data_IF_313489844106
#
_entry.id   IF_313489844106
#
_cell.length_a   1.000
_cell.length_b   1.000
_cell.length_c   1.000
_cell.angle_alpha   90.00
_cell.angle_beta   90.00
_cell.angle_gamma   90.00
#
_symmetry.space_group_name_H-M   'P 1'
#
loop_
_entity.id
_entity.type
_entity.pdbx_description
1 polymer ?
#
# COMPACT_ATOMS: atom_id res chain seq x y z
N UNK A 1 34.07 -9.86 -31.52
CA UNK A 1 32.76 -9.45 -32.66
C UNK A 1 31.61 -10.30 -31.91
N UNK A 2 30.73 -10.11 -30.71
CA UNK A 2 29.92 -10.81 -30.23
C UNK A 2 28.54 -10.57 -31.03
N UNK A 3 27.46 -11.41 -30.69
CA UNK A 3 26.12 -11.06 -31.19
C UNK A 3 25.78 -9.83 -30.57
N UNK A 4 24.90 -8.65 -31.46
CA UNK A 4 24.25 -7.47 -31.17
C UNK A 4 23.37 -8.06 -29.68
N UNK A 5 23.34 -7.45 -29.04
CA UNK A 5 22.18 -7.71 -27.64
C UNK A 5 21.01 -7.86 -27.96
N UNK A 6 20.32 -6.62 -29.44
CA UNK A 6 19.14 -7.09 -29.70
C UNK A 6 18.74 -8.66 -30.19
N UNK A 7 19.46 -8.58 -31.16
CA UNK A 7 19.83 -10.29 -31.90
C UNK A 7 19.37 -11.46 -30.50
N UNK A 8 20.27 -11.76 -29.39
CA UNK A 8 20.47 -12.36 -28.12
C UNK A 8 19.05 -12.09 -27.40
N UNK A 9 18.47 -10.82 -27.53
CA UNK A 9 17.19 -11.19 -26.36
C UNK A 9 16.43 -11.77 -27.00
N UNK A 10 15.75 -11.20 -28.25
CA UNK A 10 15.12 -12.01 -29.72
C UNK A 10 14.83 -13.47 -29.59
N UNK A 11 16.21 -14.19 -29.89
CA UNK A 11 16.50 -15.35 -29.88
C UNK A 11 15.97 -16.12 -28.29
N UNK A 12 16.19 -15.24 -27.06
CA UNK A 12 16.12 -15.84 -25.61
C UNK A 12 14.60 -15.62 -25.94
N UNK A 13 13.94 -14.66 -25.85
CA UNK A 13 12.42 -14.82 -26.19
C UNK A 13 11.88 -15.99 -27.28
N UNK A 14 11.90 -16.04 -28.26
CA UNK A 14 11.86 -17.21 -29.04
C UNK A 14 11.81 -18.29 -28.08
N UNK A 15 13.29 -19.16 -27.69
CA UNK A 15 13.44 -20.13 -26.78
C UNK A 15 12.81 -20.22 -25.78
N UNK A 16 12.12 -19.25 -24.94
CA UNK A 16 11.28 -19.01 -23.93
C UNK A 16 10.04 -19.66 -24.28
N UNK A 17 9.57 -19.35 -25.22
CA UNK A 17 8.13 -19.51 -25.91
C UNK A 17 8.39 -21.01 -26.40
N UNK A 18 9.34 -21.26 -26.99
CA UNK A 18 9.18 -23.13 -27.24
C UNK A 18 9.88 -23.46 -26.21
N UNK A 19 9.88 -23.41 -25.15
CA UNK A 19 10.26 -24.36 -23.63
C UNK A 19 11.39 -24.57 -23.67
N UNK A 20 12.36 -24.29 -24.54
CA UNK A 20 13.78 -24.51 -24.42
C UNK A 20 14.62 -23.91 -23.57
N UNK A 21 14.27 -23.01 -23.49
CA UNK A 21 15.17 -22.04 -22.25
C UNK A 21 14.25 -21.58 -21.14
N UNK A 22 14.24 -21.86 -20.03
CA UNK A 22 13.49 -21.78 -19.06
C UNK A 22 13.70 -20.44 -18.39
N UNK A 23 12.81 -19.73 -17.94
CA UNK A 23 13.07 -18.37 -17.29
C UNK A 23 13.60 -18.28 -15.91
N UNK A 24 14.78 -17.55 -15.90
CA UNK A 24 15.54 -17.21 -14.35
C UNK A 24 14.81 -16.94 -13.34
N UNK A 25 13.27 -16.22 -13.65
CA UNK A 25 12.34 -16.03 -12.72
C UNK A 25 10.91 -16.25 -13.14
N UNK A 26 10.10 -16.96 -12.43
CA UNK A 26 8.94 -17.16 -12.97
C UNK A 26 8.11 -15.81 -12.91
N UNK A 27 7.63 -15.62 -14.02
CA UNK A 27 6.65 -14.03 -14.63
C UNK A 27 5.85 -14.28 -13.29
N UNK A 28 4.84 -12.89 -12.99
CA UNK A 28 3.71 -13.30 -12.62
C UNK A 28 2.61 -13.11 -13.60
N UNK A 29 1.83 -13.92 -12.74
CA UNK A 29 0.23 -14.47 -13.33
C UNK A 29 -0.64 -13.16 -13.02
N UNK A 30 -1.93 -12.78 -14.05
CA UNK A 30 -2.60 -11.75 -13.81
C UNK A 30 -3.43 -12.16 -12.49
N UNK A 31 -3.45 -13.29 -12.04
CA UNK A 31 -3.89 -13.59 -10.82
C UNK A 31 -3.21 -12.99 -9.37
N UNK A 32 -1.89 -13.30 -9.63
CA UNK A 32 -0.94 -13.34 -8.71
C UNK A 32 -0.78 -11.36 -8.13
N UNK A 33 -1.05 -10.75 -9.99
CA UNK A 33 -1.30 -9.37 -9.58
C UNK A 33 -2.93 -8.93 -9.08
N UNK A 34 -4.13 -9.29 -9.66
CA UNK A 34 -4.97 -9.32 -8.91
C UNK A 34 -5.08 -9.28 -7.21
N UNK A 35 -4.13 -10.48 -7.16
CA UNK A 35 -3.88 -10.90 -5.12
C UNK A 35 -3.44 -9.58 -4.62
N UNK A 36 -2.33 -8.87 -5.37
CA UNK A 36 -1.45 -7.77 -4.62
C UNK A 36 -2.25 -7.45 -4.61
N UNK A 37 -2.94 -6.36 -5.61
CA UNK A 37 -3.74 -5.20 -5.70
C UNK A 37 -4.94 -5.18 -4.78
N UNK A 38 -5.65 -6.32 -4.49
CA UNK A 38 -6.45 -6.65 -3.52
C UNK A 38 -6.50 -7.01 -1.94
N UNK A 39 -5.14 -7.43 -1.73
CA UNK A 39 -4.41 -7.66 -0.67
C UNK A 39 -3.39 -6.23 -0.25
N UNK A 40 -3.14 -5.47 -0.79
CA UNK A 40 -2.21 -4.08 -0.34
C UNK A 40 -2.77 -3.25 0.79
N UNK A 41 -3.93 -3.28 1.11
CA UNK A 41 -4.11 -2.32 2.59
C UNK A 41 -4.42 -3.14 3.20
N UNK A 42 -4.40 -4.88 3.49
CA UNK A 42 -4.88 -5.24 5.17
C UNK A 42 -3.50 -6.53 5.03
N UNK A 43 -2.73 -6.93 4.22
CA UNK A 43 -2.01 -7.47 4.19
C UNK A 43 -0.44 -6.44 4.26
N UNK A 44 0.33 -7.40 4.61
CA UNK A 44 1.90 -6.53 4.41
C UNK A 44 2.16 -6.80 3.41
N UNK A 45 3.67 -6.57 2.60
CA UNK A 45 3.92 -7.19 1.35
C UNK A 45 5.03 -8.57 1.99
N UNK A 46 5.03 -8.69 3.19
CA UNK A 46 5.79 -9.72 4.39
C UNK A 46 4.82 -11.03 3.97
N UNK A 47 3.56 -10.63 4.15
CA UNK A 47 2.52 -11.55 4.37
C UNK A 47 1.92 -12.12 2.86
N UNK A 48 1.71 -10.99 1.81
CA UNK A 48 1.66 -11.11 0.42
C UNK A 48 2.31 -12.00 -0.54
N UNK A 49 3.66 -11.78 -0.22
CA UNK A 49 5.17 -12.73 -0.50
C UNK A 49 5.09 -14.31 -0.30
N UNK A 50 4.91 -14.63 1.39
CA UNK A 50 4.56 -15.78 1.80
C UNK A 50 3.21 -16.44 1.56
N UNK A 51 2.33 -15.45 1.00
CA UNK A 51 0.96 -16.57 0.03
C UNK A 51 1.22 -16.80 -1.06
N UNK A 52 1.80 -16.09 -1.63
CA UNK A 52 2.37 -16.30 -2.96
C UNK A 52 3.98 -17.00 -3.38
N UNK A 53 4.49 -17.63 -2.18
CA UNK A 53 5.21 -17.95 -1.83
C UNK A 53 6.68 -17.68 -2.51
N UNK A 54 6.73 -16.13 -2.59
CA UNK A 54 7.36 -15.38 -3.66
C UNK A 54 8.41 -14.62 -2.61
N UNK A 55 9.91 -14.11 -3.41
CA UNK A 55 10.60 -13.19 -2.23
C UNK A 55 9.85 -11.78 -2.40
N UNK A 56 10.40 -11.18 -1.19
CA UNK A 56 9.49 -10.10 -0.58
C UNK A 56 10.35 -9.26 -1.59
N UNK A 57 11.12 -9.09 -2.33
CA UNK A 57 11.71 -8.24 -2.90
C UNK A 57 11.28 -8.06 -4.47
N UNK A 58 10.64 -9.29 -4.81
CA UNK A 58 10.03 -9.44 -6.23
C UNK A 58 8.53 -8.81 -6.16
N UNK A 59 7.93 -9.00 -4.97
CA UNK A 59 6.58 -7.83 -4.80
C UNK A 59 6.97 -6.97 -5.01
N UNK A 60 8.14 -6.12 -4.23
CA UNK A 60 8.00 -4.69 -3.71
C UNK A 60 8.21 -4.39 -5.08
N UNK A 61 9.29 -4.83 -6.16
CA UNK A 61 9.39 -4.45 -7.54
C UNK A 61 7.91 -4.39 -8.49
N UNK A 62 7.18 -5.45 -8.10
CA UNK A 62 5.68 -5.64 -9.27
C UNK A 62 5.00 -4.99 -8.74
N UNK A 63 4.81 -4.54 -7.41
CA UNK A 63 3.88 -3.29 -6.78
C UNK A 63 4.21 -2.24 -7.16
N UNK A 64 5.40 -1.68 -7.35
CA UNK A 64 5.42 -0.45 -8.08
C UNK A 64 5.81 -0.41 -9.08
N UNK A 65 5.65 -1.93 -10.37
CA UNK A 65 4.98 -1.58 -11.40
C UNK A 65 3.68 -1.59 -11.86
N UNK A 66 2.86 -1.82 -10.83
CA UNK A 66 1.77 -1.78 -10.98
C UNK A 66 1.15 -0.79 -10.21
N UNK A 67 1.85 0.21 -10.06
CA UNK A 67 1.68 1.48 -8.50
C UNK A 67 1.06 1.33 -7.73
N UNK A 68 0.95 -0.16 -6.91
CA UNK A 68 0.68 0.08 -6.34
C UNK A 68 1.62 0.34 -4.56
N UNK A 69 0.81 0.96 -3.79
CA UNK A 69 1.23 1.41 -2.38
C UNK A 69 0.76 0.63 -1.24
N UNK A 70 1.97 0.01 -0.28
CA UNK A 70 1.67 -0.87 0.61
C UNK A 70 1.90 -0.07 2.16
N UNK A 71 1.38 1.45 1.99
CA UNK A 71 1.41 2.12 3.00
C UNK A 71 0.03 2.50 3.41
N UNK A 72 0.36 1.92 4.77
CA UNK A 72 -0.79 1.96 6.01
C UNK A 72 -1.56 3.26 6.21
N UNK A 73 -1.99 3.48 6.40
CA UNK A 73 -2.82 5.16 7.56
C UNK A 73 -4.49 4.37 8.51
N UNK A 74 -4.80 4.77 8.55
CA UNK A 74 -5.78 5.22 9.87
C UNK A 74 -6.03 3.65 10.76
N UNK A 75 -7.06 2.98 10.72
CA UNK A 75 -7.15 1.64 11.35
C UNK A 75 -6.19 0.43 11.11
N UNK A 76 -5.52 0.82 9.45
CA UNK A 76 -4.50 -0.57 9.15
C UNK A 76 -3.27 0.01 9.52
N UNK A 77 -2.96 0.83 10.44
CA UNK A 77 -1.87 0.97 11.14
C UNK A 77 -1.25 0.90 12.40
N UNK A 78 -0.28 -0.35 12.20
CA UNK A 78 -0.09 -0.94 13.26
C UNK A 78 -0.08 0.17 14.92
N UNK A 79 0.19 1.33 14.99
CA UNK A 79 0.15 2.37 16.10
C UNK A 79 -1.18 2.80 16.08
N UNK A 80 -1.61 2.83 15.78
CA UNK A 80 -3.04 3.51 15.73
C UNK A 80 -3.50 3.25 16.81
N UNK A 81 -3.89 4.38 17.86
CA UNK A 81 -4.99 4.52 19.21
C UNK A 81 -6.14 4.47 19.47
N UNK A 82 -6.23 5.53 18.10
CA UNK A 82 -7.58 6.18 18.15
C UNK A 82 -8.25 5.80 16.63
N UNK A 83 -9.35 4.87 16.39
CA UNK A 83 -9.41 4.77 15.21
C UNK A 83 -10.42 5.91 14.56
N UNK A 84 -10.41 5.52 13.06
CA UNK A 84 -10.84 6.20 11.90
C UNK A 84 -11.97 6.82 12.29
N UNK A 85 -13.12 6.56 12.87
CA UNK A 85 -14.50 7.05 13.14
C UNK A 85 -13.98 8.45 14.33
N UNK A 86 -13.49 8.32 15.57
CA UNK A 86 -12.99 9.30 16.36
C UNK A 86 -12.26 10.32 15.42
N UNK A 87 -11.63 10.65 14.59
CA UNK A 87 -10.96 11.25 13.99
C UNK A 87 -11.81 12.15 13.33
N UNK A 88 -12.78 11.33 12.57
CA UNK A 88 -13.95 12.43 11.55
C UNK A 88 -14.91 12.53 12.63
N UNK A 89 -15.01 12.32 13.99
CA UNK A 89 -15.77 13.03 14.86
C UNK A 89 -15.06 14.01 15.55
N UNK A 90 -13.50 14.16 15.69
CA UNK A 90 -13.01 14.91 16.36
C UNK A 90 -12.99 16.44 15.50
N UNK A 91 -13.15 16.00 13.60
CA UNK A 91 -12.42 17.33 12.71
C UNK A 91 -14.49 17.50 12.29
N UNK A 92 -15.45 16.86 12.90
CA UNK A 92 -16.72 17.49 12.55
C UNK A 92 -17.02 18.71 13.73
N UNK A 93 -16.53 18.23 15.21
CA UNK A 93 -16.69 18.88 15.85
C UNK A 93 -15.97 20.02 16.33
N UNK A 94 -14.66 20.36 15.73
CA UNK A 94 -14.10 21.32 14.98
C UNK A 94 -14.43 22.13 14.51
N UNK A 95 -15.05 21.78 13.27
CA UNK A 95 -16.05 22.18 12.20
C UNK A 95 -17.01 22.77 12.55
N UNK A 96 -17.80 22.42 13.06
CA UNK A 96 -18.68 23.05 14.16
C UNK A 96 -18.76 23.94 15.14
N UNK A 97 -17.31 24.19 15.21
CA UNK A 97 -16.33 25.69 16.27
C UNK A 97 -16.62 25.08 17.83
N UNK A 98 -16.32 23.75 18.23
CA UNK A 98 -15.71 23.41 19.74
C UNK A 98 -14.47 23.47 19.57
N UNK A 99 -13.92 24.18 20.99
CA UNK A 99 -12.47 23.91 20.97
C UNK A 99 -11.55 22.68 21.74
N UNK A 100 -10.37 22.61 21.14
CA UNK A 100 -9.52 21.21 21.06
C UNK A 100 -10.05 20.80 22.83
N UNK A 101 -10.28 21.88 23.83
CA UNK A 101 -9.97 21.48 24.82
C UNK A 101 -11.49 20.98 25.89
N UNK A 102 -12.66 21.60 25.03
CA UNK A 102 -13.90 20.88 24.49
C UNK A 102 -14.12 19.71 24.13
N UNK A 103 -13.37 19.14 23.21
CA UNK A 103 -13.28 17.76 22.25
C UNK A 103 -12.51 17.23 22.75
N UNK A 104 -11.27 17.52 23.64
CA UNK A 104 -10.43 16.84 24.56
C UNK A 104 -11.25 16.01 25.94
N UNK A 105 -12.01 17.09 26.61
CA UNK A 105 -12.70 16.60 27.87
C UNK A 105 -13.91 15.44 27.22
N UNK A 106 -14.54 16.08 26.13
CA UNK A 106 -15.18 14.79 25.91
C UNK A 106 -15.13 13.51 25.07
N UNK A 107 -13.88 13.20 25.11
CA UNK A 107 -13.08 11.99 24.21
C UNK A 107 -12.04 11.47 25.31
N UNK A 108 -12.08 12.02 26.47
CA UNK A 108 -10.98 11.72 27.95
C UNK A 108 -9.65 12.06 27.58
N UNK A 109 -8.92 12.52 26.72
CA UNK A 109 -7.80 12.73 25.89
C UNK A 109 -6.96 13.55 25.96
N UNK A 110 -5.86 14.51 26.13
CA UNK A 110 -5.06 15.17 26.12
C UNK A 110 -5.39 16.47 24.78
N UNK A 111 -5.23 17.54 25.28
CA UNK A 111 -5.82 18.80 23.99
C UNK A 111 -4.74 18.21 22.83
N UNK A 112 -3.44 18.29 22.95
CA UNK A 112 -2.23 18.00 22.29
C UNK A 112 -2.84 16.56 21.76
N UNK A 113 -3.07 16.26 21.90
CA UNK A 113 -3.70 14.60 21.53
C UNK A 113 -4.15 15.28 20.26
N UNK A 114 -5.77 15.56 20.61
CA UNK A 114 -6.63 16.39 19.72
C UNK A 114 -6.37 17.50 18.51
N UNK A 115 -5.39 17.93 18.62
CA UNK A 115 -4.77 18.74 17.53
C UNK A 115 -3.77 17.89 16.78
N UNK A 116 -3.15 16.86 16.95
CA UNK A 116 -2.54 16.04 16.17
C UNK A 116 -3.53 15.06 15.66
N UNK A 117 -3.93 14.57 15.85
CA UNK A 117 -5.82 13.66 15.35
C UNK A 117 -6.47 14.60 14.38
N UNK A 118 -6.15 16.40 14.62
CA UNK A 118 -7.38 16.93 13.68
C UNK A 118 -6.46 17.70 12.23
N UNK A 119 -4.92 18.24 12.88
CA UNK A 119 -4.42 18.19 11.55
C UNK A 119 -3.66 17.31 10.86
N UNK A 120 -2.91 16.21 11.28
CA UNK A 120 -1.96 15.20 10.83
C UNK A 120 -2.38 13.89 11.01
N UNK A 121 -3.39 13.26 11.69
CA UNK A 121 -3.81 11.96 11.34
C UNK A 121 -4.29 11.69 10.47
N UNK A 122 -3.63 10.74 9.17
CA UNK A 122 -3.89 10.46 7.82
C UNK A 122 -5.05 9.39 8.09
N UNK A 123 -6.35 9.08 7.47
CA UNK A 123 -7.70 8.37 7.78
C UNK A 123 -7.40 7.77 6.67
N UNK A 124 -7.88 6.40 6.34
CA UNK A 124 -8.41 5.39 5.21
C UNK A 124 -8.75 6.59 3.89
N UNK A 125 -9.67 7.35 3.99
CA UNK A 125 -9.55 8.59 2.89
C UNK A 125 -8.52 9.35 2.22
N UNK A 126 -7.22 9.08 3.03
CA UNK A 126 -5.95 9.94 2.06
C UNK A 126 -5.34 8.79 1.21
N UNK A 127 -5.15 7.01 1.92
CA UNK A 127 -5.06 6.10 0.73
C UNK A 127 -6.06 6.06 -0.28
N UNK A 128 -7.33 6.34 -0.62
CA UNK A 128 -7.89 6.50 -0.94
C UNK A 128 -7.84 7.26 -2.22
N UNK A 129 -7.41 8.44 -1.96
CA UNK A 129 -6.95 9.67 -2.62
C UNK A 129 -5.83 10.00 -3.29
N UNK A 130 -4.63 9.41 -2.76
CA UNK A 130 -3.53 8.50 -3.37
C UNK A 130 -3.48 7.99 -4.57
N UNK A 131 -3.99 7.14 -4.32
CA UNK A 131 -4.58 6.09 -5.07
C UNK A 131 -5.50 6.57 -6.65
N UNK A 132 -6.45 7.46 -6.03
CA UNK A 132 -7.35 8.16 -7.47
C UNK A 132 -6.66 8.97 -7.69
N UNK A 133 -5.38 9.49 -7.48
CA UNK A 133 -5.00 10.68 -7.93
C UNK A 133 -3.51 10.87 -8.13
N UNK A 134 -2.67 9.95 -9.04
CA UNK A 134 -1.52 9.74 -9.22
C UNK A 134 -0.26 11.05 -9.68
#
# INVERSE_FOLDING_TARGET
MGKSESKIRKKAAYLREAGKLPCKRKPFSPEQDKFIKKNCRIMTIKEVARALKRPVSSIVNRARLLGISYFKCGDLYYKTKYPDSDVYLIRELRDSGLSFSEIAKKFEICPNSVQYLYHSRLTADYAIRREMLP
#
